data_IF_268951541015
#
_entry.id   IF_268951541015
#
_cell.length_a   1.000
_cell.length_b   1.000
_cell.length_c   1.000
_cell.angle_alpha   90.00
_cell.angle_beta   90.00
_cell.angle_gamma   90.00
#
_symmetry.space_group_name_H-M   'P 1'
#
loop_
_entity.id
_entity.type
_entity.pdbx_description
1 polymer ?
#
# COMPACT_ATOMS: atom_id res chain seq x y z
N UNK A 1 29.71 -20.43 -0.78
CA UNK A 1 28.60 -20.69 0.19
C UNK A 1 27.21 -19.87 -0.84
N UNK A 2 26.57 -20.79 -2.26
CA UNK A 2 25.92 -19.57 -2.78
C UNK A 2 24.89 -19.11 -2.42
N UNK A 3 24.62 -18.45 -2.28
CA UNK A 3 22.94 -17.18 -1.88
C UNK A 3 22.06 -18.77 -2.49
N UNK A 4 21.58 -18.43 -1.68
CA UNK A 4 19.90 -19.52 -1.78
C UNK A 4 18.58 -18.72 -2.11
N UNK A 5 18.27 -18.20 -3.83
CA UNK A 5 17.34 -17.60 -4.09
C UNK A 5 16.04 -17.94 -3.83
N UNK A 6 16.04 -18.54 -2.51
CA UNK A 6 15.03 -19.01 -2.04
C UNK A 6 13.37 -17.83 -2.12
N UNK A 7 13.52 -16.49 -2.16
CA UNK A 7 12.66 -15.48 -2.38
C UNK A 7 12.44 -15.01 -3.09
N UNK A 8 13.29 -15.58 -4.29
CA UNK A 8 13.35 -14.56 -5.79
C UNK A 8 11.90 -15.05 -6.87
N UNK A 9 11.28 -13.52 -7.26
CA UNK A 9 10.50 -13.97 -7.79
C UNK A 9 10.59 -15.57 -8.75
N UNK A 10 10.08 -16.29 -9.17
CA UNK A 10 9.69 -17.51 -10.29
C UNK A 10 8.61 -17.10 -11.07
N UNK A 11 8.77 -17.04 -13.00
CA UNK A 11 7.41 -16.86 -13.32
C UNK A 11 7.36 -18.61 -13.40
N UNK A 12 7.59 -19.60 -12.48
CA UNK A 12 7.27 -21.07 -12.68
C UNK A 12 6.22 -21.21 -11.78
N UNK A 13 5.78 -22.64 -11.72
CA UNK A 13 5.12 -23.28 -10.65
C UNK A 13 3.56 -22.16 -10.48
N UNK A 14 2.80 -23.19 -10.17
CA UNK A 14 1.23 -22.78 -9.42
C UNK A 14 1.01 -21.06 -9.12
N UNK A 15 0.37 -20.12 -9.87
CA UNK A 15 0.06 -19.34 -8.97
C UNK A 15 -0.10 -18.82 -7.91
N UNK A 16 0.11 -18.23 -7.30
CA UNK A 16 -0.39 -17.42 -6.27
C UNK A 16 -0.49 -15.77 -5.83
N UNK A 17 -0.90 -15.21 -5.55
CA UNK A 17 -1.19 -13.68 -5.72
C UNK A 17 -2.04 -13.83 -4.27
N UNK A 18 -1.54 -12.38 -3.59
CA UNK A 18 -2.16 -11.24 -2.60
C UNK A 18 -1.86 -10.06 -3.14
N UNK A 19 -3.29 -9.23 -3.02
CA UNK A 19 -3.17 -7.94 -3.15
C UNK A 19 -3.14 -7.11 -2.00
N UNK A 20 -1.86 -6.49 -2.03
CA UNK A 20 -1.93 -5.48 -0.86
C UNK A 20 -2.95 -4.60 -0.87
N UNK A 21 -3.51 -4.54 0.65
CA UNK A 21 -4.66 -3.72 0.70
C UNK A 21 -4.34 -2.08 0.45
N UNK A 22 -4.63 -1.17 -0.45
CA UNK A 22 -4.09 0.10 -0.78
C UNK A 22 -4.21 0.79 0.57
N UNK A 23 -2.60 1.50 1.01
CA UNK A 23 -2.32 2.53 2.10
C UNK A 23 -3.49 3.87 1.25
N UNK A 24 -4.13 3.97 2.51
CA UNK A 24 -4.59 5.49 2.31
C UNK A 24 -3.78 6.59 2.42
N UNK A 25 -3.77 7.21 1.52
CA UNK A 25 -2.15 8.50 0.88
C UNK A 25 -2.51 9.74 2.57
N UNK A 26 -3.35 9.34 3.49
CA UNK A 26 -4.02 10.18 4.55
C UNK A 26 -3.27 10.51 5.60
N UNK A 27 -2.39 9.28 5.91
CA UNK A 27 -1.85 8.96 7.37
C UNK A 27 -0.78 8.15 7.86
N UNK A 28 0.30 8.58 8.48
CA UNK A 28 1.40 7.77 9.12
C UNK A 28 1.07 6.17 9.33
N UNK A 29 1.90 5.03 8.46
CA UNK A 29 2.06 3.86 8.77
C UNK A 29 1.78 3.45 10.49
N UNK A 30 1.47 2.97 10.86
CA UNK A 30 0.64 2.27 12.67
C UNK A 30 0.77 0.49 12.81
N UNK A 31 0.87 0.45 13.92
CA UNK A 31 0.96 -1.41 13.91
C UNK A 31 0.00 -2.41 13.46
N UNK A 32 -1.41 -1.74 12.72
CA UNK A 32 -2.13 -2.64 12.11
C UNK A 32 -1.42 -2.64 11.05
N UNK A 33 -0.89 -1.46 10.26
CA UNK A 33 -0.27 -1.83 8.90
C UNK A 33 0.94 -3.12 8.94
N UNK A 34 1.74 -2.77 10.23
CA UNK A 34 2.91 -3.57 10.24
C UNK A 34 1.99 -5.30 10.52
N UNK A 35 1.21 -5.43 11.31
CA UNK A 35 0.52 -6.90 11.35
C UNK A 35 -0.05 -6.97 9.53
N UNK A 36 -0.38 -6.14 9.04
CA UNK A 36 -0.93 -6.57 7.84
C UNK A 36 0.14 -6.95 6.75
N UNK A 37 1.02 -5.95 7.00
CA UNK A 37 1.86 -6.38 5.89
C UNK A 37 2.87 -7.57 6.36
N UNK A 38 3.11 -7.84 7.73
CA UNK A 38 4.12 -8.95 7.98
C UNK A 38 3.04 -10.20 7.71
N UNK A 39 2.09 -10.74 8.00
CA UNK A 39 1.52 -11.67 7.74
C UNK A 39 1.63 -11.68 5.99
N UNK A 40 1.55 -10.86 5.27
CA UNK A 40 1.18 -10.73 4.05
C UNK A 40 3.13 -11.48 3.18
N UNK A 41 3.71 -10.79 4.00
CA UNK A 41 5.20 -11.00 4.12
C UNK A 41 5.64 -12.32 4.24
N UNK A 42 5.06 -12.80 5.19
CA UNK A 42 5.42 -14.31 5.49
C UNK A 42 4.28 -15.31 4.57
N UNK A 43 3.27 -15.25 4.22
CA UNK A 43 2.68 -16.23 3.39
C UNK A 43 3.87 -16.28 1.64
N UNK A 44 3.97 -14.73 1.05
CA UNK A 44 4.60 -14.71 0.32
C UNK A 44 6.08 -15.17 0.30
N UNK A 45 6.44 -15.31 1.22
CA UNK A 45 7.79 -15.70 1.68
C UNK A 45 7.69 -17.35 1.35
N UNK A 46 6.64 -18.09 2.15
CA UNK A 46 6.07 -19.27 2.47
C UNK A 46 6.24 -19.93 0.85
N UNK A 47 4.87 -19.21 0.53
CA UNK A 47 4.81 -19.90 -0.81
C UNK A 47 6.00 -19.67 -1.88
N UNK A 48 6.68 -18.60 -1.73
CA UNK A 48 8.21 -19.00 -2.78
C UNK A 48 9.02 -19.94 -2.59
N UNK A 49 9.01 -20.47 -1.17
CA UNK A 49 9.24 -21.57 -0.96
C UNK A 49 9.19 -22.92 -1.39
N UNK A 50 7.77 -22.94 -1.26
CA UNK A 50 7.04 -24.13 -2.07
C UNK A 50 7.43 -24.12 -3.13
N UNK A 51 8.00 -22.89 -4.13
CA UNK A 51 8.11 -22.99 -5.55
C UNK A 51 7.08 -22.64 -6.53
N UNK A 52 6.22 -21.58 -5.92
CA UNK A 52 4.77 -20.79 -6.62
C UNK A 52 5.44 -19.83 -7.06
N UNK A 53 4.49 -19.85 -8.02
CA UNK A 53 5.11 -18.61 -8.86
C UNK A 53 3.84 -16.95 -8.28
N UNK A 54 4.59 -16.47 -7.64
CA UNK A 54 4.14 -15.80 -6.23
C UNK A 54 4.05 -13.82 -6.88
N UNK A 55 2.85 -13.69 -7.03
CA UNK A 55 2.65 -11.69 -7.40
C UNK A 55 2.25 -11.66 -5.19
N UNK A 56 2.80 -10.47 -4.94
CA UNK A 56 2.27 -9.06 -4.35
C UNK A 56 2.08 -8.09 -4.76
N UNK A 57 1.21 -7.36 -5.07
CA UNK A 57 0.35 -6.36 -5.99
C UNK A 57 0.74 -5.52 -4.72
N UNK A 58 1.35 -4.77 -4.55
CA UNK A 58 0.93 -3.13 -4.76
C UNK A 58 0.24 -2.48 -5.04
N UNK A 59 -0.39 -1.51 -4.08
CA UNK A 59 -1.66 -0.71 -4.74
C UNK A 59 -1.46 0.44 -3.66
N UNK A 60 -1.96 1.71 -4.03
CA UNK A 60 -2.22 2.64 -3.52
C UNK A 60 -3.68 3.52 -3.75
N UNK A 61 -4.61 3.48 -2.65
CA UNK A 61 -6.00 4.05 -3.04
C UNK A 61 -6.10 5.65 -2.91
N UNK A 62 -6.32 6.45 -3.89
CA UNK A 62 -6.95 8.11 -3.87
C UNK A 62 -7.80 8.46 -2.92
N UNK A 63 -7.90 7.74 -2.18
CA UNK A 63 -8.88 8.16 -0.88
C UNK A 63 -9.57 9.29 -1.02
N UNK A 64 -10.39 9.52 -1.90
CA UNK A 64 -10.75 11.31 -2.11
C UNK A 64 -11.41 11.89 -1.76
N UNK A 65 -12.16 11.50 -0.56
CA UNK A 65 -13.08 12.03 0.77
C UNK A 65 -11.76 12.32 2.00
N UNK A 66 -11.10 11.03 2.27
CA UNK A 66 -10.17 11.40 3.11
C UNK A 66 -9.08 12.54 3.24
N UNK A 67 -8.45 12.32 1.97
CA UNK A 67 -7.45 13.13 1.30
C UNK A 67 -8.52 14.63 1.03
N UNK A 68 -9.54 15.21 0.93
CA UNK A 68 -10.28 15.65 0.65
C UNK A 68 -9.76 16.51 1.98
N UNK A 69 -10.84 15.80 3.14
CA UNK A 69 -10.53 16.72 4.57
C UNK A 69 -9.15 16.59 5.10
N UNK A 70 -8.09 16.08 4.77
CA UNK A 70 -7.04 16.63 4.87
C UNK A 70 -6.43 17.83 4.75
N UNK A 71 -6.51 17.78 3.13
CA UNK A 71 -6.19 19.31 3.03
C UNK A 71 -7.18 20.48 3.33
N UNK A 72 -8.42 19.97 3.28
CA UNK A 72 -9.34 21.26 4.21
C UNK A 72 -8.79 21.49 5.26
N UNK A 73 -8.50 20.72 5.72
CA UNK A 73 -8.08 20.98 7.96
C UNK A 73 -6.55 22.13 7.36
N UNK A 74 -5.58 21.34 6.94
CA UNK A 74 -4.77 22.15 6.72
C UNK A 74 -4.91 23.55 6.12
N UNK A 75 -5.35 24.00 5.13
CA UNK A 75 -5.97 25.38 4.53
C UNK A 75 -7.00 26.15 5.71
N UNK A 76 -7.69 24.90 6.37
CA UNK A 76 -8.16 25.69 7.96
C UNK A 76 -6.98 26.84 9.09
N UNK A 77 -5.69 26.03 8.75
CA UNK A 77 -4.59 26.49 9.79
C UNK A 77 -4.44 27.75 9.06
N UNK A 78 -4.37 27.80 7.75
CA UNK A 78 -4.07 28.95 7.06
C UNK A 78 -5.35 30.16 7.10
N UNK A 79 -6.36 29.81 7.88
CA UNK A 79 -7.64 30.77 7.38
C UNK A 79 -8.16 30.67 6.08
N UNK A 80 -7.56 29.80 5.40
CA UNK A 80 -8.71 30.13 3.87
C UNK A 80 -9.55 28.79 3.31
N UNK A 81 -10.41 29.12 2.66
CA UNK A 81 -11.01 27.96 2.47
C UNK A 81 -11.39 27.28 1.00
N UNK A 82 -11.64 26.10 0.85
CA UNK A 82 -11.92 25.60 -0.84
C UNK A 82 -12.41 26.58 -1.49
N UNK A 83 -13.41 27.13 -1.10
CA UNK A 83 -14.49 27.75 -1.77
C UNK A 83 -13.60 28.84 -2.35
N UNK A 84 -12.95 29.62 -1.78
CA UNK A 84 -12.14 31.10 -2.07
C UNK A 84 -10.87 30.38 -3.79
N UNK A 85 -10.75 29.11 -3.40
CA UNK A 85 -9.82 29.22 -4.64
C UNK A 85 -10.30 28.42 -5.97
N UNK A 86 -11.47 27.85 -6.14
CA UNK A 86 -12.33 27.23 -7.10
C UNK A 86 -11.42 26.19 -7.48
N UNK A 87 -12.36 25.57 -8.20
CA UNK A 87 -12.05 23.94 -8.43
C UNK A 87 -10.64 23.39 -8.88
N UNK A 88 -10.25 24.02 -9.87
CA UNK A 88 -8.55 24.04 -10.58
C UNK A 88 -7.97 24.82 -9.88
N UNK A 89 -7.72 24.86 -9.01
CA UNK A 89 -6.77 25.57 -7.79
C UNK A 89 -6.57 24.66 -6.59
N UNK A 90 -7.55 24.34 -6.39
CA UNK A 90 -7.94 23.16 -5.34
C UNK A 90 -7.28 21.42 -5.51
#
# INVERSE_FOLDING_TARGET
MGKRKAFTPSKKGDPYTIIMPPANVTGNLHLGHALTFTLQDVLVRFHRMLGRSVLWQPGTDHAGIATQMVVERELQKENKKRQDMGREAF
#
